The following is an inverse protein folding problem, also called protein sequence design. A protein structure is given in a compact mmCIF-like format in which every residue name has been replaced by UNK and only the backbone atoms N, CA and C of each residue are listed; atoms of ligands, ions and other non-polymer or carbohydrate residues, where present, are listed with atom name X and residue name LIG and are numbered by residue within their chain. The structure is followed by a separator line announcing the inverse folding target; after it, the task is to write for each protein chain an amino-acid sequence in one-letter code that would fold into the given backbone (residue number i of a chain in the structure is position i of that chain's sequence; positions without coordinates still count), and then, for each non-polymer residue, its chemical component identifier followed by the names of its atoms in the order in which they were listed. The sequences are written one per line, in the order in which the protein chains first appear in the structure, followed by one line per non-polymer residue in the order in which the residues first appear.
data_IF_624215363461
#
_entry.id   IF_624215363461
#
_cell.length_a   1.000
_cell.length_b   1.000
_cell.length_c   1.000
_cell.angle_alpha   90.00
_cell.angle_beta   90.00
_cell.angle_gamma   90.00
#
_symmetry.space_group_name_H-M   'P 1'
#
loop_
_entity.id
_entity.type
_entity.pdbx_description
1 polymer ?
#
# COMPACT_ATOMS: atom_id res chain seq x y z
N UNK A 1 -8.78 17.90 5.04
CA UNK A 1 -7.84 17.30 5.58
C UNK A 1 -7.66 16.22 6.59
N UNK A 2 -8.72 14.89 6.69
CA UNK A 2 -8.22 13.31 7.36
C UNK A 2 -7.47 12.63 6.69
N UNK A 3 -7.20 12.26 5.77
CA UNK A 3 -6.14 11.47 4.85
C UNK A 3 -5.09 11.41 4.91
N UNK A 4 -4.29 13.30 4.41
CA UNK A 4 -3.21 13.28 4.82
C UNK A 4 -2.07 12.79 5.93
N UNK A 5 -3.01 12.47 7.38
CA UNK A 5 -2.16 12.31 8.72
C UNK A 5 -1.97 10.67 8.41
N UNK A 6 -2.73 9.90 7.13
CA UNK A 6 -2.48 8.62 7.27
C UNK A 6 -0.97 8.68 6.33
N UNK A 7 -0.81 9.32 4.90
CA UNK A 7 -0.28 8.73 4.35
C UNK A 7 1.59 9.29 4.98
N UNK A 8 1.55 10.53 5.90
CA UNK A 8 2.71 10.96 6.57
C UNK A 8 3.24 9.46 7.80
N UNK A 9 2.41 9.40 8.37
CA UNK A 9 2.60 8.46 9.59
C UNK A 9 3.11 6.84 8.69
N UNK A 10 2.86 6.80 7.30
CA UNK A 10 3.17 5.39 6.15
C UNK A 10 4.41 5.92 5.71
N UNK A 11 4.79 7.09 5.31
CA UNK A 11 6.07 7.62 4.62
C UNK A 11 7.12 7.59 6.09
N UNK A 12 6.43 7.93 7.24
CA UNK A 12 7.63 7.35 7.94
C UNK A 12 8.23 6.75 8.46
N UNK A 13 7.44 5.53 8.32
CA UNK A 13 7.47 3.97 8.48
C UNK A 13 8.39 3.38 7.60
N UNK A 14 7.95 3.62 6.28
CA UNK A 14 8.27 3.19 5.11
C UNK A 14 9.84 3.58 4.64
N UNK A 15 10.07 4.88 4.72
CA UNK A 15 10.67 5.63 4.44
C UNK A 15 10.79 6.21 3.07
N UNK A 16 9.45 6.34 2.50
CA UNK A 16 9.07 6.51 1.53
C UNK A 16 8.03 7.71 1.19
N UNK A 17 8.33 8.70 0.39
CA UNK A 17 7.73 9.98 0.17
C UNK A 17 5.93 9.83 0.53
N UNK A 18 4.88 10.46 1.13
CA UNK A 18 4.05 10.62 1.48
C UNK A 18 3.46 10.97 -0.11
N UNK A 19 3.89 11.26 -1.28
CA UNK A 19 3.02 11.22 -2.54
C UNK A 19 3.21 10.54 -3.14
N UNK A 20 4.30 9.87 -3.44
CA UNK A 20 4.81 8.74 -3.67
C UNK A 20 3.85 7.30 -3.37
N UNK A 21 3.80 7.30 -2.08
CA UNK A 21 2.40 6.17 -1.38
C UNK A 21 1.21 6.56 -2.11
N UNK A 22 0.54 7.52 -1.83
CA UNK A 22 -0.19 8.29 -2.04
C UNK A 22 -0.53 8.02 -4.63
N UNK A 23 -0.02 7.98 -4.75
CA UNK A 23 0.52 8.16 -6.24
C UNK A 23 0.85 6.08 -6.64
N UNK A 24 1.05 5.65 -5.33
CA UNK A 24 0.85 3.93 -5.88
C UNK A 24 -0.42 3.55 -5.49
N UNK A 25 -0.98 3.96 -4.01
CA UNK A 25 -2.65 3.79 -3.78
C UNK A 25 -3.37 3.86 -4.98
N UNK A 26 -3.37 4.98 -6.05
CA UNK A 26 -4.05 5.50 -6.76
C UNK A 26 -4.05 5.25 -8.36
N UNK A 27 -2.89 4.29 -8.33
CA UNK A 27 -2.49 3.23 -9.44
C UNK A 27 -1.86 4.36 -10.53
N UNK A 28 -1.02 5.82 -9.93
CA UNK A 28 -0.47 6.29 -10.76
C UNK A 28 1.20 6.14 -11.37
N UNK A 29 1.70 4.82 -10.06
CA UNK A 29 2.83 4.94 -10.03
C UNK A 29 3.05 3.20 -9.76
N UNK A 30 4.37 2.78 -10.45
CA UNK A 30 4.46 1.54 -10.05
C UNK A 30 5.40 1.06 -9.63
N UNK A 31 5.24 0.89 -8.26
CA UNK A 31 6.24 0.32 -7.10
C UNK A 31 6.85 -0.69 -7.54
N UNK A 32 8.41 -0.55 -6.93
CA UNK A 32 8.74 -1.94 -7.51
C UNK A 32 8.65 -2.96 -6.27
N UNK A 33 9.37 -4.16 -6.31
CA UNK A 33 8.95 -5.09 -5.16
C UNK A 33 9.36 -4.57 -3.88
N UNK A 34 10.49 -3.93 -3.35
CA UNK A 34 11.27 -3.58 -2.81
C UNK A 34 10.45 -2.71 -2.08
N UNK A 35 9.83 -1.27 -3.08
CA UNK A 35 8.96 -0.66 -2.18
C UNK A 35 7.56 -0.70 -1.58
N UNK A 36 6.87 -2.35 -2.29
CA UNK A 36 5.42 -2.90 -2.00
C UNK A 36 6.12 -3.40 -0.52
N UNK A 37 7.14 -4.34 -0.22
CA UNK A 37 7.66 -4.92 1.01
C UNK A 37 7.70 -4.09 1.82
N UNK A 38 8.19 -3.00 1.76
CA UNK A 38 8.21 -1.65 2.82
C UNK A 38 6.81 -1.38 3.37
N UNK A 39 6.25 -1.35 2.17
CA UNK A 39 4.67 -0.87 2.49
C UNK A 39 3.96 -1.96 3.48
N UNK A 40 4.02 -3.32 2.67
CA UNK A 40 3.48 -4.68 3.50
C UNK A 40 3.75 -4.60 5.02
N UNK A 41 5.05 -4.48 5.08
CA UNK A 41 6.04 -4.25 6.47
C UNK A 41 5.35 -3.17 7.47
N UNK A 42 5.23 -2.32 6.55
CA UNK A 42 4.71 -0.87 7.24
C UNK A 42 3.14 -0.68 7.95
N UNK A 43 2.34 -1.46 7.49
CA UNK A 43 1.03 -2.26 7.31
C UNK A 43 0.68 -3.30 8.21
N UNK A 44 1.86 -4.08 8.79
CA UNK A 44 2.08 -5.43 9.19
C UNK A 44 1.01 -6.19 8.98
N UNK A 45 1.43 -6.35 7.78
CA UNK A 45 0.97 -7.35 6.64
C UNK A 45 2.06 -8.38 5.67
N UNK A 46 1.35 -9.43 5.19
CA UNK A 46 2.27 -9.92 4.54
C UNK A 46 2.27 -9.37 2.81
N UNK A 47 3.35 -9.37 2.48
CA UNK A 47 3.25 -9.14 0.89
C UNK A 47 2.18 -10.04 0.09
N UNK A 48 1.67 -11.23 0.26
CA UNK A 48 0.87 -11.58 -0.42
C UNK A 48 -0.59 -11.32 -0.75
N UNK A 49 -0.65 -11.09 1.01
CA UNK A 49 -2.02 -10.63 1.47
C UNK A 49 -2.19 -9.23 0.52
N UNK A 50 -1.01 -8.36 0.24
CA UNK A 50 -1.26 -7.26 -0.63
C UNK A 50 -2.35 -7.43 -2.26
N UNK A 51 -2.01 -8.70 -2.60
CA UNK A 51 -2.65 -9.08 -4.00
C UNK A 51 -3.41 -10.13 -4.09
N UNK A 52 -3.81 -10.72 -2.83
CA UNK A 52 -4.67 -11.44 -2.41
C UNK A 52 -6.24 -11.16 -2.45
N UNK A 53 -6.98 -11.07 -4.01
CA UNK A 53 -8.32 -10.37 -3.84
C UNK A 53 -8.79 -11.88 -3.93
N UNK A 54 -9.38 -12.30 -2.47
CA UNK A 54 -10.44 -13.26 -2.32
C UNK A 54 -11.81 -12.81 -4.03
N UNK A 55 -11.35 -13.18 -4.68
CA UNK A 55 -12.43 -13.04 -5.58
C UNK A 55 -13.68 -14.27 -4.95
N UNK A 56 -14.60 -14.16 -4.38
CA UNK A 56 -16.00 -14.27 -4.15
C UNK A 56 -17.12 -14.14 -4.92
N UNK A 57 -16.83 -14.56 -6.13
CA UNK A 57 -17.72 -15.38 -7.09
C UNK A 57 -18.22 -16.57 -6.45
N UNK A 58 -19.67 -15.88 -6.18
CA UNK A 58 -20.84 -16.95 -5.34
C UNK A 58 -21.46 -17.37 -6.92
N UNK A 59 -21.00 -18.38 -7.54
CA UNK A 59 -21.57 -19.28 -8.44
C UNK A 59 -23.04 -19.06 -7.83
N UNK A 60 -23.71 -18.14 -8.57
CA UNK A 60 -25.30 -18.98 -8.70
C UNK A 60 -25.47 -19.60 -9.74
#
# INVERSE_FOLDING_TARGET
MIFESFYLILAAKTGLHYTYIGQVERGKKNPSLKSIEKIANALNTSLPCLFLFCNIRNKA
#
